data_IF_295712891508
#
_entry.id   IF_295712891508
#
_cell.length_a   1.000
_cell.length_b   1.000
_cell.length_c   1.000
_cell.angle_alpha   90.00
_cell.angle_beta   90.00
_cell.angle_gamma   90.00
#
_symmetry.space_group_name_H-M   'P 1'
#
loop_
_entity.id
_entity.type
_entity.pdbx_description
1 polymer ?
#
# COMPACT_ATOMS: atom_id res chain seq x y z
N UNK A 1 14.72 8.42 0.59
CA UNK A 1 13.46 8.25 -0.34
C UNK A 1 13.40 6.91 -0.98
N UNK A 2 12.53 6.26 -0.88
CA UNK A 2 12.70 5.18 -1.92
C UNK A 2 11.27 5.16 -2.40
N UNK A 3 10.99 4.73 -3.85
CA UNK A 3 9.38 4.31 -4.15
C UNK A 3 9.09 2.61 -4.39
N UNK A 4 7.96 2.04 -3.08
CA UNK A 4 8.24 1.21 -3.04
C UNK A 4 6.74 0.55 -3.86
N UNK A 5 7.14 -0.29 -4.67
CA UNK A 5 5.67 -0.45 -5.60
C UNK A 5 5.49 -2.17 -5.22
N UNK A 6 3.98 -2.40 -4.95
CA UNK A 6 3.36 -3.67 -4.48
C UNK A 6 2.18 -3.68 -5.51
N UNK A 7 2.05 -5.55 -5.54
CA UNK A 7 0.79 -5.51 -6.52
C UNK A 7 -0.57 -6.26 -5.13
N UNK A 8 -1.44 -5.91 -5.35
CA UNK A 8 -2.22 -5.64 -4.13
C UNK A 8 -3.47 -6.85 -4.76
N UNK A 9 -4.49 -6.91 -4.01
CA UNK A 9 -6.33 -7.18 -4.46
C UNK A 9 -6.98 -5.90 -4.12
N UNK A 10 -6.82 -5.09 -3.78
CA UNK A 10 -7.62 -3.84 -3.16
C UNK A 10 -8.38 -3.38 -4.18
N UNK A 11 -9.53 -3.49 -4.76
CA UNK A 11 -10.12 -3.90 -5.75
C UNK A 11 -11.28 -2.53 -5.90
N UNK A 12 -11.72 -2.18 -4.57
CA UNK A 12 -12.90 -1.12 -4.89
C UNK A 12 -12.24 -0.02 -4.35
N UNK A 13 -13.45 0.49 -3.69
CA UNK A 13 -13.68 2.21 -2.68
C UNK A 13 -13.53 2.12 -1.53
N UNK A 14 -14.79 1.09 -1.04
CA UNK A 14 -15.13 0.85 0.41
C UNK A 14 -13.62 0.12 0.47
N UNK A 15 -12.74 -0.85 0.02
CA UNK A 15 -12.05 -1.75 0.26
C UNK A 15 -10.62 -0.45 0.55
N UNK A 16 -10.67 0.22 -0.26
CA UNK A 16 -9.38 1.50 -0.36
C UNK A 16 -9.89 1.96 1.44
N UNK A 17 -10.71 2.44 1.22
CA UNK A 17 -11.20 3.35 2.85
C UNK A 17 -10.57 2.52 4.23
N UNK A 18 -10.92 0.98 4.35
CA UNK A 18 -10.38 0.37 5.11
C UNK A 18 -8.46 0.28 5.41
N UNK A 19 -7.79 0.39 3.94
CA UNK A 19 -6.44 0.54 3.94
C UNK A 19 -5.95 1.62 4.12
N UNK A 20 -6.79 2.92 3.60
CA UNK A 20 -5.96 4.56 3.68
C UNK A 20 -5.50 4.46 5.58
N UNK A 21 -6.46 4.28 6.19
CA UNK A 21 -6.00 4.57 7.97
C UNK A 21 -4.93 4.06 8.23
N UNK A 22 -4.59 3.02 7.69
CA UNK A 22 -2.75 2.12 7.68
C UNK A 22 -2.33 2.63 7.41
N UNK A 23 -2.22 3.35 6.00
CA UNK A 23 -1.07 3.47 5.32
C UNK A 23 -0.80 5.45 5.61
N UNK A 24 -1.81 6.10 5.95
CA UNK A 24 -1.77 7.58 6.48
C UNK A 24 -1.42 7.34 8.40
N UNK A 25 -1.09 6.26 8.99
CA UNK A 25 -1.07 6.40 9.98
C UNK A 25 0.68 5.89 10.15
N UNK A 26 1.22 5.10 8.83
CA UNK A 26 2.33 4.42 9.25
C UNK A 26 3.33 5.86 8.86
N UNK A 27 4.34 5.40 9.55
CA UNK A 27 5.39 6.36 10.22
C UNK A 27 6.60 6.69 8.95
N UNK A 28 6.79 7.26 8.13
CA UNK A 28 7.58 7.14 7.33
C UNK A 28 7.09 6.96 6.27
N UNK A 29 5.73 6.74 6.24
CA UNK A 29 5.38 6.80 3.99
C UNK A 29 4.98 8.83 4.84
N UNK A 30 5.31 9.24 2.83
CA UNK A 30 4.87 10.24 3.24
C UNK A 30 4.02 10.30 2.30
N UNK A 31 3.51 9.38 1.34
CA UNK A 31 2.54 9.21 -0.30
C UNK A 31 2.71 7.64 -1.14
N UNK A 32 1.18 7.58 -0.83
CA UNK A 32 0.63 6.28 -1.61
C UNK A 32 -0.13 6.50 -2.14
N UNK A 33 -0.49 5.93 -3.30
CA UNK A 33 -1.63 5.62 -4.06
C UNK A 33 -1.65 4.37 -5.06
N UNK A 34 -3.17 4.01 -4.98
CA UNK A 34 -3.78 2.38 -5.52
C UNK A 34 -4.20 2.86 -6.93
N UNK A 35 -3.90 2.28 -7.82
CA UNK A 35 -4.04 2.52 -9.59
C UNK A 35 -5.05 1.13 -9.47
N UNK A 36 -6.08 1.75 -9.09
CA UNK A 36 -7.48 0.87 -9.13
C UNK A 36 -7.89 0.24 -10.94
N UNK A 37 -7.45 1.37 -11.84
CA UNK A 37 -7.99 0.86 -13.15
C UNK A 37 -7.07 -0.29 -13.35
N UNK A 38 -5.53 -0.43 -13.14
CA UNK A 38 -4.63 -1.39 -13.28
C UNK A 38 -5.37 -2.54 -13.06
N UNK A 39 -4.79 -3.86 -13.97
CA UNK A 39 -5.76 -5.50 -13.29
C UNK A 39 -5.28 -5.98 -11.98
N UNK A 40 -3.74 -5.54 -11.97
CA UNK A 40 -2.90 -5.84 -10.88
C UNK A 40 -3.08 -4.96 -9.46
N UNK A 41 -3.74 -3.84 -9.81
CA UNK A 41 -4.06 -2.82 -8.50
C UNK A 41 -3.02 -2.83 -7.69
N UNK A 42 -2.05 -2.17 -8.37
CA UNK A 42 -0.16 -1.21 -8.31
C UNK A 42 -0.61 -0.20 -6.50
N UNK A 43 -0.18 -0.59 -5.66
CA UNK A 43 -0.05 0.32 -4.63
C UNK A 43 1.30 1.10 -4.88
N UNK A 44 1.54 1.59 -4.88
CA UNK A 44 2.75 2.86 -4.91
C UNK A 44 2.96 3.51 -4.04
N UNK A 45 4.03 3.66 -3.17
CA UNK A 45 4.22 3.81 -2.06
C UNK A 45 5.57 4.88 -1.98
N UNK A 46 5.67 5.95 -1.60
CA UNK A 46 7.09 7.11 -1.53
C UNK A 46 6.88 7.20 0.08
N UNK A 47 8.21 6.33 0.13
CA UNK A 47 9.01 6.19 1.64
C UNK A 47 9.91 7.23 1.96
N UNK A 48 10.43 7.79 3.30
CA UNK A 48 11.28 8.54 3.68
C UNK A 48 11.88 7.32 4.45
N UNK A 49 11.54 6.75 5.55
CA UNK A 49 12.22 5.78 6.14
C UNK A 49 11.44 3.68 6.67
N UNK A 50 9.91 3.92 6.01
CA UNK A 50 9.08 3.05 6.60
C UNK A 50 9.66 1.99 5.16
N UNK A 51 9.57 0.75 5.68
CA UNK A 51 10.40 -0.38 4.92
C UNK A 51 9.13 -1.02 4.16
N UNK A 52 9.69 -1.99 3.37
CA UNK A 52 8.73 -2.83 2.66
C UNK A 52 7.70 -3.44 3.89
N UNK A 53 8.46 -4.01 4.92
CA UNK A 53 7.71 -4.69 5.91
C UNK A 53 6.76 -4.14 6.49
N UNK A 54 7.22 -2.90 7.07
CA UNK A 54 6.00 -1.90 7.55
C UNK A 54 4.74 -1.98 6.61
N UNK A 55 4.94 -1.63 5.46
CA UNK A 55 4.11 -0.99 4.53
C UNK A 55 3.40 -2.76 4.27
N UNK A 56 3.79 -3.94 4.04
CA UNK A 56 3.41 -5.28 3.79
C UNK A 56 2.26 -5.72 5.32
N UNK A 57 2.99 -4.91 6.02
CA UNK A 57 2.02 -5.32 7.52
C UNK A 57 1.09 -4.47 8.16
N UNK A 58 1.21 -3.11 7.49
CA UNK A 58 -0.02 -2.15 7.38
C UNK A 58 -1.14 -3.07 6.52
N UNK A 59 -0.97 -3.01 5.32
CA UNK A 59 -1.83 -3.71 4.45
C UNK A 59 -2.58 -5.29 4.55
N UNK A 60 -2.03 -5.85 5.23
CA UNK A 60 -2.25 -7.47 5.29
C UNK A 60 -2.95 -7.39 7.09
N UNK A 61 -2.45 -6.07 7.76
CA UNK A 61 -3.60 -6.00 8.96
C UNK A 61 -4.68 -5.75 8.99
N UNK A 62 -5.43 -5.54 7.47
CA UNK A 62 -7.01 -5.04 7.39
C UNK A 62 -7.48 -5.98 6.32
N UNK A 63 -6.55 -7.32 6.30
CA UNK A 63 -7.02 -8.26 5.26
C UNK A 63 -6.31 -8.65 3.59
N UNK A 64 -5.95 -7.76 3.33
CA UNK A 64 -5.49 -7.54 1.52
C UNK A 64 -4.58 -8.61 1.79
N UNK A 65 -4.09 -8.97 0.25
CA UNK A 65 -2.72 -9.47 0.08
C UNK A 65 -1.94 -8.17 -0.39
N UNK A 66 -0.63 -8.74 -0.75
CA UNK A 66 0.23 -7.24 -0.79
C UNK A 66 1.96 -8.42 -1.28
N UNK A 67 2.14 -7.70 -2.39
CA UNK A 67 3.03 -8.61 -2.93
C UNK A 67 4.57 -7.56 -3.67
N UNK A 68 5.77 -7.07 -3.24
CA UNK A 68 6.84 -6.32 -3.35
C UNK A 68 6.96 -6.92 -4.94
N UNK A 69 6.72 -6.12 -5.97
CA UNK A 69 6.76 -5.89 -7.51
C UNK A 69 8.24 -4.79 -7.90
N UNK A 70 8.89 -5.04 -8.08
CA UNK A 70 10.36 -4.03 -8.49
C UNK A 70 9.84 -2.73 -8.84
#
# INVERSE_FOLDING_TARGET
MENLKFKTNINCTGCLSKVSPQLNNEKGIEEWDVDLNNSQKILTVKSNSASEEDVVSAVKKVGFNIERIG
#
